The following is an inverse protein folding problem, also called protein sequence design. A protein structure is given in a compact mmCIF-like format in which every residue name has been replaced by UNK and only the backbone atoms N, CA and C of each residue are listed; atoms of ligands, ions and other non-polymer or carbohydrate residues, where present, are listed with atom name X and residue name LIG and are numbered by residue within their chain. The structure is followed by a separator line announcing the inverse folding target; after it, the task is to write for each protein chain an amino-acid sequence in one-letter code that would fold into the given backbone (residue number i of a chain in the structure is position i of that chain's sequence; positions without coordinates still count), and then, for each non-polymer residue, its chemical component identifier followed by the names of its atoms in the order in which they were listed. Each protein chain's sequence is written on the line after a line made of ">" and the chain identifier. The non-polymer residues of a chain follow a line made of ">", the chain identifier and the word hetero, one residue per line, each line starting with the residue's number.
data_IF_779194141486
#
_entry.id   IF_779194141486
#
_cell.length_a   1.000
_cell.length_b   1.000
_cell.length_c   1.000
_cell.angle_alpha   90.00
_cell.angle_beta   90.00
_cell.angle_gamma   90.00
#
_symmetry.space_group_name_H-M   'P 1'
#
loop_
_entity.id
_entity.type
_entity.pdbx_description
1 polymer ?
#
# COMPACT_ATOMS: atom_id res chain seq x y z
N UNK A 1 -46.48 -39.59 -18.14
CA UNK A 1 -46.40 -38.91 -17.04
C UNK A 1 -44.85 -38.65 -17.64
N UNK A 2 -44.38 -37.13 -18.13
CA UNK A 2 -43.14 -37.26 -18.77
C UNK A 2 -42.40 -37.12 -17.54
N UNK A 3 -41.34 -37.66 -17.15
CA UNK A 3 -40.68 -37.83 -15.27
C UNK A 3 -39.22 -36.48 -16.14
N UNK A 4 -39.61 -35.39 -15.17
CA UNK A 4 -39.01 -33.82 -15.78
C UNK A 4 -37.49 -34.24 -14.43
N UNK A 5 -37.30 -35.62 -13.82
CA UNK A 5 -36.68 -35.43 -12.71
C UNK A 5 -35.30 -36.31 -13.59
N UNK A 6 -35.40 -36.38 -14.56
CA UNK A 6 -34.57 -37.46 -15.64
C UNK A 6 -33.54 -36.31 -16.05
N UNK A 7 -34.34 -35.14 -16.13
CA UNK A 7 -33.38 -34.24 -17.37
C UNK A 7 -32.16 -33.26 -16.43
N UNK A 8 -32.21 -33.29 -15.59
CA UNK A 8 -31.20 -32.49 -14.58
C UNK A 8 -30.34 -33.34 -14.48
N UNK A 9 -30.32 -34.43 -14.05
CA UNK A 9 -28.76 -35.43 -13.50
C UNK A 9 -27.74 -35.94 -14.67
N UNK A 10 -28.25 -35.35 -16.14
CA UNK A 10 -27.13 -35.34 -16.52
C UNK A 10 -26.80 -34.71 -17.40
N UNK A 11 -26.58 -33.24 -16.54
CA UNK A 11 -26.22 -31.71 -17.12
C UNK A 11 -25.25 -31.60 -16.52
N UNK A 12 -23.68 -31.16 -17.62
CA UNK A 12 -22.32 -30.84 -16.36
C UNK A 12 -22.40 -29.47 -15.91
N UNK A 13 -21.62 -29.23 -15.33
CA UNK A 13 -20.78 -27.68 -14.75
C UNK A 13 -21.09 -26.63 -16.43
N UNK A 14 -20.89 -26.82 -17.08
CA UNK A 14 -20.24 -26.32 -18.39
C UNK A 14 -22.04 -26.26 -18.67
N UNK A 15 -23.16 -26.65 -18.68
CA UNK A 15 -24.60 -26.71 -19.41
C UNK A 15 -25.11 -25.99 -18.45
N UNK A 16 -24.57 -25.61 -17.58
CA UNK A 16 -25.33 -24.90 -15.81
C UNK A 16 -24.71 -23.37 -16.05
N UNK A 17 -23.17 -23.31 -16.58
CA UNK A 17 -22.43 -22.11 -16.71
C UNK A 17 -23.62 -20.96 -18.18
N UNK A 18 -23.58 -21.96 -19.14
CA UNK A 18 -24.21 -21.58 -20.15
C UNK A 18 -25.50 -21.04 -20.09
N UNK A 19 -26.43 -21.76 -19.20
CA UNK A 19 -27.70 -21.54 -19.01
C UNK A 19 -27.50 -20.24 -18.07
N UNK A 20 -26.91 -20.15 -17.27
CA UNK A 20 -26.72 -18.90 -16.49
C UNK A 20 -26.40 -17.53 -17.08
N UNK A 21 -25.08 -18.42 -17.93
CA UNK A 21 -24.68 -16.70 -18.83
C UNK A 21 -26.20 -16.64 -19.70
N UNK A 22 -26.93 -17.13 -20.41
CA UNK A 22 -27.87 -16.64 -20.65
C UNK A 22 -29.18 -16.28 -19.99
N UNK A 23 -29.06 -16.28 -18.81
CA UNK A 23 -30.25 -15.79 -18.18
C UNK A 23 -29.22 -14.04 -17.47
N UNK A 24 -27.85 -14.31 -17.65
CA UNK A 24 -26.98 -13.46 -17.19
C UNK A 24 -25.92 -13.17 -17.96
N UNK A 25 -26.37 -12.06 -19.36
CA UNK A 25 -25.17 -11.91 -19.88
C UNK A 25 -23.85 -11.38 -19.09
N UNK A 26 -22.77 -12.00 -19.77
CA UNK A 26 -21.32 -11.49 -19.53
C UNK A 26 -20.99 -10.24 -19.70
N UNK A 27 -20.96 -9.18 -18.29
CA UNK A 27 -20.60 -7.98 -17.76
C UNK A 27 -19.44 -7.82 -18.63
N UNK A 28 -19.85 -6.98 -19.58
CA UNK A 28 -18.36 -6.18 -20.58
C UNK A 28 -17.85 -4.76 -19.57
N UNK A 29 -16.47 -4.86 -20.38
CA UNK A 29 -15.96 -3.20 -19.51
C UNK A 29 -16.35 -2.38 -19.66
N UNK A 30 -17.26 -2.17 -21.37
CA UNK A 30 -17.83 -1.29 -21.63
C UNK A 30 -19.09 -0.75 -21.12
N UNK A 31 -19.86 -1.86 -19.99
CA UNK A 31 -21.20 -1.66 -19.38
C UNK A 31 -20.85 -1.22 -18.66
N UNK A 32 -19.62 -1.41 -17.26
CA UNK A 32 -19.13 -0.88 -16.65
C UNK A 32 -19.11 0.72 -16.52
N UNK A 33 -18.08 1.03 -17.22
CA UNK A 33 -18.27 2.25 -17.72
C UNK A 33 -19.22 3.08 -18.23
N UNK A 34 -20.20 2.61 -18.64
CA UNK A 34 -21.40 3.00 -19.26
C UNK A 34 -22.24 3.65 -18.28
N UNK A 35 -21.80 2.34 -16.77
CA UNK A 35 -22.50 2.62 -15.71
C UNK A 35 -22.22 3.69 -15.05
N UNK A 36 -20.67 3.51 -14.96
CA UNK A 36 -20.23 4.91 -14.11
C UNK A 36 -20.45 6.34 -14.68
N UNK A 37 -20.43 6.18 -16.02
CA UNK A 37 -20.91 7.60 -16.34
C UNK A 37 -22.51 8.19 -16.22
N UNK A 38 -23.26 6.80 -15.97
CA UNK A 38 -24.94 7.08 -15.27
C UNK A 38 -24.66 7.26 -14.24
N UNK A 39 -24.21 6.75 -13.19
CA UNK A 39 -24.27 6.75 -11.72
C UNK A 39 -23.88 8.10 -11.64
N UNK A 40 -22.39 8.70 -11.53
CA UNK A 40 -22.03 9.50 -11.61
C UNK A 40 -23.31 11.15 -12.09
N UNK A 41 -23.83 12.17 -11.46
CA UNK A 41 -24.49 13.08 -11.61
C UNK A 41 -25.80 12.56 -11.47
N UNK A 42 -26.27 11.32 -10.88
CA UNK A 42 -27.65 11.27 -11.26
C UNK A 42 -28.37 11.28 -10.11
N UNK A 43 -29.88 11.13 -9.95
CA UNK A 43 -30.40 10.95 -8.42
C UNK A 43 -30.60 9.79 -7.38
N UNK A 44 -29.61 8.76 -8.64
CA UNK A 44 -29.53 7.52 -7.23
C UNK A 44 -28.21 7.73 -6.62
N UNK A 45 -26.87 8.28 -7.37
CA UNK A 45 -25.53 8.94 -6.63
C UNK A 45 -26.37 9.97 -5.11
N UNK A 46 -27.42 11.00 -5.32
CA UNK A 46 -27.90 12.22 -4.28
C UNK A 46 -28.63 11.25 -3.19
N UNK A 47 -29.35 10.32 -3.89
CA UNK A 47 -30.54 9.66 -2.73
C UNK A 47 -29.08 8.55 -1.98
N UNK A 48 -27.53 7.86 -2.11
CA UNK A 48 -27.13 7.12 -1.96
C UNK A 48 -26.29 7.93 -0.94
N UNK A 49 -25.95 9.18 -1.68
CA UNK A 49 -24.90 10.33 -0.69
C UNK A 49 -25.51 11.11 0.78
N UNK A 50 -27.19 10.83 0.58
CA UNK A 50 -28.01 11.41 1.68
C UNK A 50 -27.94 10.34 2.56
N UNK A 51 -28.24 9.11 2.35
CA UNK A 51 -28.29 7.93 2.84
C UNK A 51 -26.96 7.67 4.00
N UNK A 52 -25.78 7.47 3.28
CA UNK A 52 -24.39 7.15 3.53
C UNK A 52 -24.25 8.97 4.64
N UNK A 53 -24.38 9.93 4.32
CA UNK A 53 -23.76 11.21 5.05
C UNK A 53 -24.66 11.52 6.43
N UNK A 54 -25.97 10.78 6.20
CA UNK A 54 -27.19 10.53 7.60
C UNK A 54 -26.39 9.45 8.44
N UNK A 55 -26.17 8.00 7.86
CA UNK A 55 -25.53 7.41 8.64
C UNK A 55 -23.82 7.57 8.80
N UNK A 56 -22.91 8.26 8.51
CA UNK A 56 -21.95 8.63 8.93
C UNK A 56 -21.80 10.07 9.66
N UNK A 57 -22.71 10.95 9.82
CA UNK A 57 -22.95 12.08 10.35
C UNK A 57 -22.41 12.96 10.00
N UNK A 58 -21.98 13.32 8.79
CA UNK A 58 -21.02 14.00 7.80
C UNK A 58 -19.69 13.88 7.85
N UNK A 59 -19.13 12.43 8.24
CA UNK A 59 -17.66 11.57 8.81
C UNK A 59 -17.41 11.38 7.07
N UNK A 60 -16.50 12.89 6.53
CA UNK A 60 -15.69 12.36 4.90
C UNK A 60 -14.87 11.49 5.05
N UNK A 61 -14.61 10.77 6.16
CA UNK A 61 -13.48 9.58 6.69
C UNK A 61 -14.33 8.59 5.46
N UNK A 62 -15.65 8.07 6.31
CA UNK A 62 -16.52 7.26 6.27
C UNK A 62 -17.32 7.30 4.66
N UNK A 63 -17.64 8.47 4.72
CA UNK A 63 -18.23 9.32 3.17
C UNK A 63 -17.98 8.47 1.92
N UNK A 64 -16.33 8.91 1.94
CA UNK A 64 -15.44 8.61 0.77
C UNK A 64 -15.04 6.74 0.76
N UNK A 65 -15.15 6.11 1.69
CA UNK A 65 -14.94 4.91 1.62
C UNK A 65 -16.09 4.13 1.18
N UNK A 66 -17.12 4.82 1.76
CA UNK A 66 -18.65 4.27 1.46
C UNK A 66 -19.08 4.17 0.10
N UNK A 67 -19.08 5.34 -0.76
CA UNK A 67 -19.65 5.61 -1.68
C UNK A 67 -19.18 5.45 -2.98
N UNK A 68 -19.99 4.79 -4.00
CA UNK A 68 -19.95 3.90 -4.89
C UNK A 68 -18.98 4.74 -5.78
N UNK A 69 -17.99 3.79 -6.49
CA UNK A 69 -17.51 4.70 -8.01
C UNK A 69 -16.65 5.97 -7.67
N UNK A 70 -16.32 6.15 -5.88
CA UNK A 70 -15.54 7.43 -5.54
C UNK A 70 -13.98 7.17 -5.62
N UNK A 71 -13.38 8.31 -5.94
CA UNK A 71 -11.60 8.26 -5.48
C UNK A 71 -11.53 9.52 -5.15
N UNK A 72 -10.30 9.53 -3.82
CA UNK A 72 -9.63 10.63 -3.37
C UNK A 72 -9.88 11.69 -4.06
N UNK A 73 -9.96 11.56 -5.49
CA UNK A 73 -9.61 12.91 -6.66
C UNK A 73 -11.31 13.35 -7.02
N UNK A 74 -12.55 12.62 -6.25
CA UNK A 74 -13.82 12.92 -6.22
C UNK A 74 -14.10 13.42 -5.58
N UNK A 75 -13.38 13.55 -4.47
CA UNK A 75 -13.27 14.25 -2.95
C UNK A 75 -14.29 15.82 -3.21
N UNK A 76 -13.72 16.76 -4.05
CA UNK A 76 -14.26 18.09 -4.06
C UNK A 76 -15.78 17.91 -5.03
N UNK A 77 -15.67 17.48 -5.69
CA UNK A 77 -17.15 17.42 -6.25
C UNK A 77 -17.98 16.48 -5.32
N UNK A 78 -17.77 15.62 -4.54
CA UNK A 78 -18.71 14.94 -3.24
C UNK A 78 -18.69 16.07 -2.95
N UNK A 79 -17.95 16.88 -1.72
CA UNK A 79 -18.31 17.82 -1.12
C UNK A 79 -19.22 19.28 -1.52
N UNK A 80 -19.19 19.08 -2.95
CA UNK A 80 -20.06 20.22 -3.57
C UNK A 80 -21.04 19.84 -3.42
N UNK A 81 -21.24 18.43 -3.58
CA UNK A 81 -23.02 17.69 -4.00
C UNK A 81 -23.43 18.00 -2.72
N UNK A 82 -22.49 17.46 -1.57
CA UNK A 82 -23.33 17.95 0.25
C UNK A 82 -23.52 19.43 0.52
N UNK A 83 -22.55 20.40 -0.06
CA UNK A 83 -22.87 21.63 0.28
C UNK A 83 -24.33 22.18 -0.78
N UNK A 84 -24.46 21.64 -1.63
CA UNK A 84 -25.81 21.66 -2.48
C UNK A 84 -26.88 21.19 -1.61
N UNK A 85 -26.46 20.34 -0.88
CA UNK A 85 -28.08 19.74 -0.39
C UNK A 85 -27.81 19.80 1.13
N UNK A 86 -27.09 20.44 1.50
CA UNK A 86 -27.23 21.03 3.07
C UNK A 86 -28.04 22.61 2.40
N UNK A 87 -27.08 23.32 1.46
CA UNK A 87 -28.26 24.40 0.96
C UNK A 87 -29.82 24.39 0.58
N UNK A 88 -30.23 22.99 -0.03
CA UNK A 88 -31.17 23.37 -0.13
C UNK A 88 -32.22 22.55 0.99
N UNK A 89 -31.34 22.31 2.30
CA UNK A 89 -32.22 22.17 3.35
C UNK A 89 -32.83 20.05 3.20
N UNK A 90 -32.17 19.65 2.51
CA UNK A 90 -32.18 17.97 1.97
C UNK A 90 -31.40 17.25 3.56
N UNK A 91 -30.39 17.91 3.89
CA UNK A 91 -29.70 17.04 5.13
C UNK A 91 -29.42 18.09 5.96
N UNK A 92 -29.28 17.74 7.27
CA UNK A 92 -28.29 18.36 8.11
C UNK A 92 -27.04 19.13 8.19
N UNK A 93 -26.66 19.99 8.73
CA UNK A 93 -25.06 20.01 8.80
C UNK A 93 -24.76 19.47 9.87
N UNK A 94 -23.76 18.40 10.24
CA UNK A 94 -23.10 17.98 11.00
C UNK A 94 -21.85 18.36 11.13
N UNK A 95 -21.64 19.01 12.65
CA UNK A 95 -20.37 19.44 12.57
C UNK A 95 -18.89 18.85 12.26
N UNK A 96 -19.28 17.29 12.26
CA UNK A 96 -18.29 16.42 11.63
C UNK A 96 -17.75 17.09 10.68
N UNK A 97 -18.95 17.59 9.61
CA UNK A 97 -18.56 17.83 7.65
C UNK A 97 -17.97 19.60 8.02
N UNK A 98 -19.08 20.57 8.58
CA UNK A 98 -18.71 21.82 8.65
C UNK A 98 -17.42 22.21 9.71
N UNK A 99 -16.88 21.45 10.37
CA UNK A 99 -15.63 21.98 11.36
C UNK A 99 -14.53 21.24 10.66
N UNK A 100 -14.75 20.85 9.59
CA UNK A 100 -13.81 19.34 9.06
C UNK A 100 -12.09 20.27 9.22
N UNK A 101 -10.83 19.80 9.74
CA UNK A 101 -10.00 20.31 9.51
C UNK A 101 -9.35 20.22 7.99
N UNK A 102 -8.96 20.61 7.32
CA UNK A 102 -8.52 20.67 5.83
C UNK A 102 -7.05 19.54 5.56
N UNK A 103 -5.78 19.86 6.55
CA UNK A 103 -5.70 18.52 7.01
C UNK A 103 -5.88 17.16 7.08
N UNK A 104 -7.46 16.73 7.02
CA UNK A 104 -7.79 15.23 7.14
C UNK A 104 -8.03 14.85 5.56
N UNK A 105 -8.30 15.89 4.49
CA UNK A 105 -8.32 15.54 3.57
C UNK A 105 -7.49 15.56 2.77
N UNK A 106 -6.48 16.17 2.53
CA UNK A 106 -5.17 15.86 2.35
C UNK A 106 -4.33 14.75 3.06
N UNK A 107 -4.21 14.64 4.33
CA UNK A 107 -3.69 12.75 4.72
C UNK A 107 -4.59 12.17 3.78
N UNK A 108 -6.06 11.85 3.57
CA UNK A 108 -6.90 10.89 3.00
C UNK A 108 -6.62 10.66 1.50
N UNK A 109 -5.68 12.20 0.69
CA UNK A 109 -5.24 12.33 -0.81
C UNK A 109 -4.21 11.40 -0.59
N UNK A 110 -3.10 11.98 0.45
CA UNK A 110 -1.81 10.71 0.82
C UNK A 110 -1.62 9.85 0.74
N UNK A 111 -2.78 9.13 1.84
CA UNK A 111 -2.78 7.76 1.97
C UNK A 111 -3.15 6.95 0.64
N UNK A 112 -4.10 7.50 -0.40
CA UNK A 112 -4.91 7.03 -0.98
C UNK A 112 -3.55 6.69 -2.26
N UNK A 113 -2.78 7.79 -2.53
CA UNK A 113 -1.31 7.90 -3.39
C UNK A 113 -0.51 6.68 -2.73
N UNK A 114 -0.82 6.62 -1.37
CA UNK A 114 0.56 5.83 -0.94
C UNK A 114 -0.02 4.41 -1.49
N UNK A 115 -0.96 4.10 -1.07
CA UNK A 115 -1.62 2.75 -1.03
C UNK A 115 -1.65 2.36 -3.13
N UNK A 116 -1.64 2.80 -4.00
CA UNK A 116 -1.55 3.22 -4.94
C UNK A 116 -0.12 2.98 -5.65
N UNK A 117 0.73 3.82 -5.00
CA UNK A 117 2.27 2.91 -5.29
C UNK A 117 2.72 1.99 -4.93
N UNK A 118 1.78 1.58 -3.81
CA UNK A 118 2.61 0.36 -3.08
C UNK A 118 1.62 -0.84 -3.58
N UNK A 119 0.57 -1.07 -4.33
CA UNK A 119 -0.10 -1.88 -5.60
C UNK A 119 0.28 -1.89 -6.72
N UNK A 120 1.35 -0.78 -7.04
CA UNK A 120 1.46 -0.65 -8.28
C UNK A 120 3.09 -1.42 -8.28
N UNK A 121 3.64 -1.12 -7.60
CA UNK A 121 5.15 -2.25 -7.11
C UNK A 121 4.59 -3.78 -6.67
N UNK A 122 3.63 -3.90 -6.00
CA UNK A 122 2.75 -5.45 -5.74
C UNK A 122 2.92 -5.92 -7.44
N UNK A 123 2.16 -5.07 -8.27
CA UNK A 123 1.75 -5.50 -9.59
C UNK A 123 2.87 -5.94 -10.48
N UNK A 124 4.00 -4.76 -10.56
CA UNK A 124 5.10 -4.68 -11.11
C UNK A 124 6.14 -6.11 -11.07
N UNK A 125 5.91 -6.58 -9.29
CA UNK A 125 6.81 -7.13 -8.96
C UNK A 125 6.39 -8.90 -9.17
N UNK A 126 4.94 -9.11 -9.38
CA UNK A 126 4.08 -10.20 -9.57
C UNK A 126 4.51 -10.48 -10.98
N UNK A 127 4.67 -9.36 -11.98
CA UNK A 127 4.58 -9.91 -13.65
C UNK A 127 5.84 -10.06 -13.57
N UNK A 128 7.27 -9.35 -12.80
CA UNK A 128 8.43 -9.65 -12.91
C UNK A 128 8.79 -10.89 -12.68
N UNK A 129 7.93 -11.78 -11.09
CA UNK A 129 8.23 -13.12 -11.28
C UNK A 129 7.38 -13.88 -12.12
N UNK A 130 6.12 -13.65 -12.74
CA UNK A 130 6.38 -14.50 -14.00
C UNK A 130 6.96 -14.39 -15.24
N UNK A 131 8.12 -13.59 -15.24
CA UNK A 131 8.66 -13.47 -16.66
C UNK A 131 10.23 -13.72 -16.05
N UNK A 132 10.55 -14.36 -14.99
CA UNK A 132 11.74 -14.37 -14.24
C UNK A 132 11.93 -16.38 -14.66
N UNK A 133 12.50 -16.71 -15.25
CA UNK A 133 12.84 -18.02 -15.57
C UNK A 133 13.24 -18.38 -14.48
N UNK A 134 12.73 -19.66 -13.88
CA UNK A 134 12.87 -20.49 -12.77
C UNK A 134 14.55 -20.63 -12.51
N UNK A 135 15.26 -20.47 -13.21
CA UNK A 135 16.68 -21.00 -12.87
C UNK A 135 17.33 -19.71 -12.39
N UNK A 136 17.13 -18.21 -13.18
CA UNK A 136 17.13 -17.23 -12.30
C UNK A 136 16.94 -16.65 -10.75
N UNK A 137 16.02 -17.38 -10.18
CA UNK A 137 15.51 -17.51 -9.21
C UNK A 137 16.35 -18.34 -8.09
N UNK A 138 16.50 -18.98 -8.29
CA UNK A 138 17.70 -20.39 -7.94
C UNK A 138 19.22 -19.57 -7.70
N UNK A 139 19.56 -18.49 -8.78
CA UNK A 139 20.50 -18.34 -8.66
C UNK A 139 20.58 -16.59 -7.95
N UNK A 140 20.13 -16.03 -7.91
CA UNK A 140 19.25 -15.04 -6.94
C UNK A 140 18.96 -15.30 -5.68
N UNK A 141 18.57 -16.45 -5.07
CA UNK A 141 18.60 -16.98 -4.22
C UNK A 141 20.13 -17.56 -3.31
N UNK A 142 20.41 -18.57 -4.18
CA UNK A 142 22.34 -18.79 -3.98
C UNK A 142 23.14 -17.73 -3.48
N UNK A 143 22.88 -16.66 -4.36
CA UNK A 143 24.03 -15.51 -3.77
C UNK A 143 23.28 -14.84 -2.79
N UNK A 144 21.90 -14.57 -2.38
CA UNK A 144 21.64 -14.06 -1.13
C UNK A 144 21.81 -14.60 0.16
N UNK A 145 21.75 -16.29 -0.20
CA UNK A 145 22.27 -17.38 0.62
C UNK A 145 23.84 -17.50 0.80
N UNK A 146 24.22 -17.01 0.20
CA UNK A 146 26.28 -16.95 -0.37
C UNK A 146 26.24 -15.56 0.93
N UNK A 147 25.84 -14.53 0.44
CA UNK A 147 26.28 -13.61 0.97
C UNK A 147 25.66 -13.28 2.87
N UNK A 148 24.73 -14.08 3.20
CA UNK A 148 24.33 -14.12 4.07
C UNK A 148 25.86 -15.01 4.91
N UNK A 149 25.98 -16.50 3.94
CA UNK A 149 27.22 -16.74 5.20
C UNK A 149 28.20 -15.69 5.09
N UNK A 150 28.97 -15.01 4.24
CA UNK A 150 30.07 -14.25 3.93
C UNK A 150 29.54 -13.38 5.19
N UNK A 151 28.52 -13.01 5.55
CA UNK A 151 27.96 -11.76 6.52
C UNK A 151 28.54 -12.05 8.35
N UNK A 152 27.98 -13.30 8.13
CA UNK A 152 28.15 -14.83 9.37
C UNK A 152 29.69 -14.39 9.61
N UNK A 153 30.26 -15.39 8.22
CA UNK A 153 32.00 -15.63 8.66
C UNK A 153 32.55 -14.00 9.16
N UNK A 154 32.37 -12.62 7.98
CA UNK A 154 32.71 -11.60 8.69
C UNK A 154 32.35 -10.95 9.93
N UNK A 155 31.29 -11.01 10.52
CA UNK A 155 30.93 -11.12 11.90
C UNK A 155 31.77 -11.89 13.03
N UNK A 156 31.71 -12.63 12.58
CA UNK A 156 32.87 -14.02 13.45
C UNK A 156 33.65 -13.57 13.63
N UNK A 157 35.08 -13.05 12.55
CA UNK A 157 36.56 -12.69 12.06
C UNK A 157 36.29 -11.31 12.86
N UNK A 158 35.70 -10.35 12.58
CA UNK A 158 35.22 -9.06 13.75
C UNK A 158 35.21 -9.88 14.87
N UNK A 159 35.00 -10.78 15.47
CA UNK A 159 34.96 -11.04 16.73
C UNK A 159 35.80 -11.62 17.59
N UNK A 160 36.96 -12.72 16.40
CA UNK A 160 37.98 -13.19 17.21
C UNK A 160 39.13 -12.07 17.00
N UNK A 161 39.06 -11.25 16.22
CA UNK A 161 40.29 -10.18 15.89
C UNK A 161 39.91 -9.10 17.39
N UNK A 162 38.60 -9.01 17.45
CA UNK A 162 38.70 -8.44 18.75
C UNK A 162 39.07 -9.11 20.18
N UNK A 163 39.30 -10.44 19.74
CA UNK A 163 38.99 -11.15 21.37
C UNK A 163 41.23 -11.03 21.17
N UNK A 164 41.79 -11.42 19.88
CA UNK A 164 42.75 -11.53 19.67
C UNK A 164 43.38 -10.17 20.26
N UNK A 165 43.03 -8.93 19.83
CA UNK A 165 43.39 -7.68 20.37
C UNK A 165 43.39 -7.06 22.07
N UNK A 166 42.09 -8.41 22.63
CA UNK A 166 42.12 -8.26 23.82
C UNK A 166 42.69 -9.05 24.82
N UNK A 167 43.90 -10.00 24.11
CA UNK A 167 44.58 -10.76 24.65
C UNK A 167 46.20 -10.89 24.51
N UNK A 168 46.34 -10.24 23.19
CA UNK A 168 47.61 -9.67 22.45
C UNK A 168 48.15 -8.57 22.70
N UNK A 169 47.38 -7.76 23.65
CA UNK A 169 47.68 -6.73 24.64
C UNK A 169 47.80 -6.86 25.47
N UNK A 170 47.87 -7.63 26.46
CA UNK A 170 48.00 -8.06 27.81
C UNK A 170 49.97 -8.37 28.24
N UNK A 171 50.35 -8.06 26.70
CA UNK A 171 51.94 -8.70 26.88
C UNK A 171 52.94 -7.75 26.97
N UNK A 172 52.59 -6.11 26.57
CA UNK A 172 53.59 -4.91 26.36
C UNK A 172 53.42 -4.44 27.94
N UNK A 173 54.13 -5.11 28.94
CA UNK A 173 54.44 -3.80 30.19
C UNK A 173 55.34 -3.21 29.76
N UNK A 174 55.46 -1.81 30.24
CA UNK A 174 55.61 -0.39 30.11
C UNK A 174 57.37 -0.42 30.33
N UNK A 175 58.28 -0.81 29.51
CA UNK A 175 59.96 -0.82 29.45
C UNK A 175 60.35 0.97 29.47
N UNK A 176 60.30 1.41 30.65
CA UNK A 176 61.10 2.67 31.35
C UNK A 176 61.81 3.41 29.94
N UNK A 177 61.79 4.14 29.79
CA UNK A 177 62.69 5.57 29.19
C UNK A 177 63.14 6.40 30.30
N UNK A 178 64.31 6.71 31.07
CA UNK A 178 64.77 7.87 31.44
C UNK A 178 65.05 8.87 30.68
N UNK A 179 65.32 10.27 31.43
CA UNK A 179 65.02 11.02 30.65
C UNK A 179 66.16 12.17 30.10
N UNK A 180 65.88 13.38 29.58
CA UNK A 180 66.89 14.09 29.06
C UNK A 180 66.99 14.36 27.40
N UNK A 181 66.94 15.35 26.87
CA UNK A 181 67.13 16.95 27.40
C UNK A 181 66.30 18.14 26.44
N UNK A 182 65.90 18.97 27.14
CA UNK A 182 65.36 20.42 26.20
C UNK A 182 66.31 21.03 25.28
N UNK A 183 66.32 21.34 24.33
CA UNK A 183 66.31 22.52 23.68
C UNK A 183 65.52 23.67 22.76
N UNK A 184 64.90 24.24 23.10
CA UNK A 184 63.93 25.52 23.02
C UNK A 184 64.52 25.95 21.46
N UNK A 185 63.42 26.53 20.60
CA UNK A 185 63.13 28.04 19.93
C UNK A 185 62.47 27.54 19.02
N UNK A 186 61.28 27.60 18.66
CA UNK A 186 60.70 29.28 18.74
C UNK A 186 60.88 30.33 17.53
N UNK A 187 59.66 31.17 17.08
CA UNK A 187 59.79 32.33 16.53
C UNK A 187 59.73 31.62 14.98
N UNK A 188 58.75 32.26 14.06
CA UNK A 188 57.87 32.90 14.17
C UNK A 188 56.66 33.68 13.00
N UNK A 189 55.73 32.97 12.86
CA UNK A 189 54.42 34.25 12.46
C UNK A 189 54.74 34.72 10.48
N UNK A 190 54.00 34.77 9.95
CA UNK A 190 52.78 35.42 9.39
C UNK A 190 51.85 34.89 9.02
#
# INVERSE_FOLDING_TARGET
>A
VIDEDDEITGKSYDDWVKYWQLLFPKITTAQIDDYCKKYKGSEQETEDLIKIYNRSKGDMDIIMESLMLTSYRDESRVRGLIDKLISSGKIDAYTKYTHERPEKAKRRAKRALEEEKLFAKEQNNKNKKQIVDVNEDLDTLAKAIQARHENALKSSENFLDKIAQKYSSKQQSPARKKPTKVSKTSKKKK
#
